data_IF_970808871874
#
_entry.id   IF_970808871874
#
_cell.length_a   1.000
_cell.length_b   1.000
_cell.length_c   1.000
_cell.angle_alpha   90.00
_cell.angle_beta   90.00
_cell.angle_gamma   90.00
#
_symmetry.space_group_name_H-M   'P 1'
#
loop_
_entity.id
_entity.type
_entity.pdbx_description
1 polymer ?
#
# COMPACT_ATOMS: atom_id res chain seq x y z
N UNK A 1 -3.48 8.67 -24.90
CA UNK A 1 -2.13 8.01 -25.08
C UNK A 1 -1.94 7.10 -24.29
N UNK A 2 -1.38 6.17 -24.22
CA UNK A 2 -0.67 4.90 -23.74
C UNK A 2 0.52 4.97 -22.63
N UNK A 3 0.83 4.16 -21.86
CA UNK A 3 1.79 4.35 -20.63
C UNK A 3 1.68 2.95 -20.65
N UNK A 4 3.04 2.40 -21.24
CA UNK A 4 4.12 1.55 -20.58
C UNK A 4 5.06 0.84 -19.83
N UNK A 5 4.21 0.31 -18.24
CA UNK A 5 4.72 0.08 -17.27
C UNK A 5 5.32 -1.31 -17.35
N UNK A 6 6.79 -1.17 -16.62
CA UNK A 6 7.81 -2.83 -15.94
C UNK A 6 6.96 -2.64 -14.83
N UNK A 7 7.06 -3.88 -14.28
CA UNK A 7 6.17 -3.83 -12.50
C UNK A 7 6.78 -5.03 -12.73
N UNK A 8 8.23 -5.35 -11.52
CA UNK A 8 9.06 -5.84 -11.09
C UNK A 8 8.73 -6.33 -9.31
N UNK A 9 8.49 -7.82 -9.01
CA UNK A 9 8.03 -7.92 -7.47
C UNK A 9 9.53 -8.27 -6.98
N UNK A 10 8.95 -7.60 -5.86
CA UNK A 10 10.54 -7.63 -4.78
C UNK A 10 10.39 -9.36 -4.37
N UNK A 11 10.90 -10.07 -5.16
CA UNK A 11 11.01 -11.14 -4.27
C UNK A 11 12.74 -11.57 -4.80
N UNK A 12 13.67 -12.97 -4.69
CA UNK A 12 14.83 -13.20 -4.88
C UNK A 12 14.62 -13.43 -6.54
N UNK A 13 13.47 -14.03 -7.25
CA UNK A 13 13.67 -14.39 -8.34
C UNK A 13 13.12 -13.47 -9.50
N UNK A 14 13.79 -13.46 -10.50
CA UNK A 14 12.98 -12.09 -11.88
C UNK A 14 11.75 -12.56 -11.90
N UNK A 15 11.13 -12.06 -11.10
CA UNK A 15 9.58 -11.50 -11.55
C UNK A 15 9.23 -10.65 -11.88
N UNK A 16 8.46 -10.56 -13.14
CA UNK A 16 8.30 -8.70 -14.07
C UNK A 16 7.34 -8.86 -15.01
N UNK A 17 6.16 -8.04 -14.86
CA UNK A 17 5.36 -7.58 -16.25
C UNK A 17 5.46 -6.49 -16.79
N UNK A 18 5.67 -6.34 -18.43
CA UNK A 18 5.13 -5.40 -18.76
C UNK A 18 3.88 -4.96 -19.34
N UNK A 19 2.91 -4.23 -19.09
CA UNK A 19 1.62 -3.86 -19.04
C UNK A 19 1.91 -2.20 -20.14
N UNK A 20 0.47 -2.40 -20.86
CA UNK A 20 0.71 -1.06 -21.70
C UNK A 20 -1.40 -0.69 -21.02
N UNK A 21 -1.52 0.86 -20.87
CA UNK A 21 -2.52 1.02 -20.25
C UNK A 21 -2.62 2.34 -20.68
N UNK A 22 -3.91 2.99 -21.21
CA UNK A 22 -4.03 4.21 -20.86
C UNK A 22 -3.85 5.09 -20.30
N UNK A 23 -3.47 6.21 -20.09
CA UNK A 23 -2.74 7.31 -19.29
C UNK A 23 -3.63 7.92 -18.76
N UNK A 24 -5.35 7.86 -19.06
CA UNK A 24 -6.23 8.38 -18.36
C UNK A 24 -7.18 7.56 -17.89
N UNK A 25 -6.51 5.73 -17.88
CA UNK A 25 -7.31 5.17 -17.08
C UNK A 25 -6.99 5.71 -15.23
N UNK A 26 -7.85 5.12 -14.29
CA UNK A 26 -7.92 5.27 -13.42
C UNK A 26 -6.51 4.33 -12.32
N UNK A 27 -5.76 4.19 -11.33
CA UNK A 27 -4.73 3.40 -10.39
C UNK A 27 -5.65 2.36 -9.89
N UNK A 28 -6.93 2.26 -9.62
CA UNK A 28 -7.90 0.90 -9.88
C UNK A 28 -7.73 0.41 -10.61
N UNK A 29 -8.34 0.64 -12.33
CA UNK A 29 -7.96 -0.20 -12.84
C UNK A 29 -6.98 -0.66 -13.43
N UNK A 30 -5.56 0.38 -13.25
CA UNK A 30 -4.33 -0.43 -12.89
C UNK A 30 -3.90 -1.55 -11.90
N UNK A 31 -4.44 -1.01 -10.73
CA UNK A 31 -4.76 -2.41 -9.87
C UNK A 31 -5.00 -3.92 -10.57
N UNK A 32 -6.30 -3.79 -10.81
CA UNK A 32 -7.07 -5.10 -11.37
C UNK A 32 -5.53 -5.53 -12.10
N UNK A 33 -5.36 -4.91 -13.04
CA UNK A 33 -4.51 -5.42 -14.39
C UNK A 33 -3.22 -6.02 -13.94
N UNK A 34 -2.56 -5.11 -12.94
CA UNK A 34 -1.32 -5.92 -11.98
C UNK A 34 -2.29 -7.05 -11.47
N UNK A 35 -3.05 -7.09 -10.66
CA UNK A 35 -3.57 -8.60 -9.84
C UNK A 35 -3.57 -9.64 -10.56
N UNK A 36 -4.46 -9.69 -11.88
CA UNK A 36 -4.90 -10.09 -12.93
C UNK A 36 -3.72 -10.61 -13.36
N UNK A 37 -2.62 -10.07 -13.79
CA UNK A 37 -1.44 -10.51 -14.96
C UNK A 37 0.09 -10.97 -13.77
N UNK A 38 -0.50 -11.17 -12.41
CA UNK A 38 0.69 -11.91 -11.49
C UNK A 38 -0.46 -13.02 -10.81
N UNK A 39 -1.84 -13.20 -11.06
CA UNK A 39 -2.67 -14.18 -10.87
C UNK A 39 -2.79 -13.96 -9.41
N UNK A 40 -2.99 -13.29 -8.76
CA UNK A 40 -3.60 -12.97 -7.15
C UNK A 40 -5.27 -13.17 -7.25
N UNK A 41 -6.10 -13.30 -6.18
CA UNK A 41 -7.73 -13.51 -6.24
C UNK A 41 -8.10 -11.76 -6.39
N UNK A 42 -7.62 -11.11 -5.99
CA UNK A 42 -8.14 -9.70 -6.23
C UNK A 42 -9.17 -9.08 -5.16
N UNK A 43 -8.84 -9.25 -3.66
CA UNK A 43 -9.42 -9.62 -2.77
C UNK A 43 -9.15 -8.85 -1.93
N UNK A 44 -7.58 -8.72 -1.59
CA UNK A 44 -7.18 -7.94 -0.29
C UNK A 44 -7.04 -6.33 -0.77
N UNK A 45 -6.00 -5.41 0.23
CA UNK A 45 -5.97 -4.38 0.05
C UNK A 45 -4.58 -3.89 -0.51
N UNK A 46 -4.48 -2.73 -0.82
CA UNK A 46 -3.75 -2.40 -1.74
C UNK A 46 -3.22 -0.76 -1.59
N UNK A 47 -2.19 0.09 -2.06
CA UNK A 47 -1.68 1.12 -2.23
C UNK A 47 -0.74 1.28 -3.45
N UNK A 48 -0.53 2.39 -4.09
CA UNK A 48 0.13 2.79 -4.70
C UNK A 48 1.13 3.71 -3.35
N UNK A 49 2.36 4.08 -3.85
CA UNK A 49 3.21 5.41 -3.39
C UNK A 49 3.92 6.40 -4.50
N UNK A 50 3.36 6.99 -4.37
CA UNK A 50 5.03 8.04 -5.23
C UNK A 50 5.95 8.37 -4.61
N UNK A 51 7.17 8.11 -5.68
CA UNK A 51 8.26 7.91 -5.14
C UNK A 51 9.03 8.34 -5.96
N UNK A 52 10.35 9.40 -5.13
CA UNK A 52 11.62 9.59 -5.38
C UNK A 52 12.58 9.07 -6.27
N UNK A 53 13.64 8.92 -6.92
CA UNK A 53 14.55 7.88 -7.91
C UNK A 53 14.85 7.35 -6.95
N UNK A 54 15.48 7.55 -5.88
CA UNK A 54 15.66 6.70 -4.89
C UNK A 54 14.64 5.46 -4.45
N UNK A 55 13.53 5.54 -4.60
CA UNK A 55 12.32 4.75 -4.07
C UNK A 55 11.79 5.34 -2.82
N UNK A 56 12.06 6.42 -2.75
CA UNK A 56 11.97 6.13 -1.06
C UNK A 56 10.32 6.58 -1.11
N UNK A 57 9.23 6.27 -0.16
CA UNK A 57 7.52 6.60 -0.15
C UNK A 57 7.70 7.65 0.02
N UNK A 58 6.67 8.24 -0.80
CA UNK A 58 5.75 9.77 -0.79
C UNK A 58 4.85 9.66 -0.54
N UNK A 59 3.23 10.24 -1.34
CA UNK A 59 2.32 10.07 -1.12
C UNK A 59 1.80 9.00 -1.00
N UNK A 60 1.01 8.67 -0.35
CA UNK A 60 -0.27 7.12 -0.31
C UNK A 60 -1.62 7.67 -1.53
N UNK A 61 -1.49 6.23 -1.88
CA UNK A 61 -2.89 6.43 -2.59
C UNK A 61 -3.75 5.23 -2.47
N UNK A 62 -4.75 4.92 -2.25
CA UNK A 62 -4.98 3.64 -1.70
C UNK A 62 -5.97 3.35 -2.11
N UNK A 63 -6.60 1.93 -1.94
CA UNK A 63 -7.76 1.30 -2.90
C UNK A 63 -9.06 1.60 -2.56
N UNK A 64 -8.63 1.60 -1.00
CA UNK A 64 -10.43 2.22 -0.03
C UNK A 64 -9.57 3.02 0.79
N UNK A 65 -10.88 3.75 1.28
CA UNK A 65 -10.36 5.01 2.42
C UNK A 65 -10.44 4.11 4.10
N UNK A 66 -9.23 4.25 3.94
CA UNK A 66 -8.80 3.97 5.51
C UNK A 66 -8.70 4.49 6.53
N UNK A 67 -9.05 6.02 6.31
CA UNK A 67 -9.00 7.40 7.32
C UNK A 67 -10.22 7.39 7.45
N UNK A 68 -10.32 8.03 9.02
CA UNK A 68 -11.63 8.17 9.65
C UNK A 68 -11.60 9.60 9.46
N UNK A 69 -11.03 10.50 8.70
CA UNK A 69 -11.21 11.80 8.27
C UNK A 69 -11.67 12.21 6.53
N UNK A 70 -11.36 10.94 5.75
CA UNK A 70 -11.75 11.28 4.55
C UNK A 70 -11.06 12.04 3.71
N UNK A 71 -9.78 12.14 4.54
CA UNK A 71 -8.34 13.00 3.44
C UNK A 71 -7.56 11.83 2.94
N UNK A 72 -7.83 10.93 3.24
CA UNK A 72 -7.02 9.95 2.00
C UNK A 72 -7.44 10.08 0.45
N UNK A 73 -6.38 9.79 -0.27
CA UNK A 73 -6.21 10.45 -2.11
C UNK A 73 -6.88 8.69 -2.60
N UNK A 74 -7.75 8.56 -3.60
CA UNK A 74 -8.37 7.25 -3.19
C UNK A 74 -7.73 6.54 -5.36
N UNK A 75 -7.39 5.68 -5.57
CA UNK A 75 -6.82 5.01 -6.70
C UNK A 75 -8.27 5.03 -7.75
N UNK A 76 -9.50 4.99 -7.19
CA UNK A 76 -11.08 5.21 -7.96
C UNK A 76 -10.68 6.72 -8.62
N UNK A 77 -10.50 7.50 -8.25
CA UNK A 77 -10.40 9.23 -8.21
C UNK A 77 -8.89 9.63 -8.91
N UNK A 78 -8.09 8.71 -9.11
CA UNK A 78 -6.37 9.27 -9.58
C UNK A 78 -6.14 8.68 -10.43
N UNK A 79 -5.84 9.15 -11.44
CA UNK A 79 -5.46 8.79 -12.98
C UNK A 79 -4.39 8.65 -13.26
N UNK A 80 -3.49 7.44 -14.02
CA UNK A 80 -2.34 7.73 -14.25
C UNK A 80 -1.77 8.91 -14.95
N UNK A 81 -2.13 9.40 -15.80
CA UNK A 81 -1.36 10.85 -16.33
C UNK A 81 -1.13 11.79 -15.04
N UNK A 82 -2.26 11.60 -14.08
CA UNK A 82 -2.11 12.79 -12.78
C UNK A 82 -1.03 12.89 -12.01
N UNK A 83 0.08 11.21 -11.81
CA UNK A 83 0.67 11.06 -11.04
C UNK A 83 2.01 10.35 -11.64
N UNK A 84 1.67 10.04 -13.13
CA UNK A 84 3.41 9.05 -13.32
C UNK A 84 3.43 10.75 -14.53
N UNK A 85 4.55 10.58 -15.12
CA UNK A 85 4.99 11.47 -16.09
C UNK A 85 6.99 10.85 -16.81
N UNK A 86 7.43 11.24 -17.47
CA UNK A 86 8.88 10.65 -17.94
C UNK A 86 9.62 11.37 -17.21
N UNK A 87 9.12 12.40 -16.04
CA UNK A 87 9.87 13.21 -15.14
C UNK A 87 9.85 12.33 -13.30
N UNK A 88 8.70 12.06 -13.05
CA UNK A 88 8.28 11.39 -11.99
C UNK A 88 7.59 9.48 -12.72
N UNK A 89 8.61 9.08 -12.78
CA UNK A 89 8.40 7.82 -14.01
C UNK A 89 8.28 6.51 -13.01
N UNK A 90 8.25 6.52 -11.85
CA UNK A 90 8.58 5.48 -10.66
C UNK A 90 7.27 5.65 -9.09
N UNK A 91 6.71 4.24 -9.20
CA UNK A 91 5.54 4.30 -8.16
C UNK A 91 5.76 2.88 -7.43
N UNK A 92 5.60 2.95 -6.41
CA UNK A 92 5.61 1.78 -5.09
C UNK A 92 4.38 1.19 -5.25
N UNK A 93 4.15 -0.49 -4.80
CA UNK A 93 2.54 -0.64 -4.88
C UNK A 93 2.33 -1.89 -4.23
N UNK A 94 2.06 -1.41 -3.30
CA UNK A 94 2.05 -2.99 -2.06
C UNK A 94 0.85 -3.55 -2.27
N UNK A 95 0.72 -4.65 -2.13
CA UNK A 95 -0.94 -5.29 -2.65
C UNK A 95 -0.45 -6.31 -1.19
N UNK A 96 -1.53 -6.90 -1.00
CA UNK A 96 -1.77 -7.67 1.15
C UNK A 96 -1.02 -7.02 1.92
N UNK A 97 -1.54 -6.30 2.61
CA UNK A 97 -0.88 -5.89 3.96
C UNK A 97 -0.12 -6.55 5.19
N UNK A 98 -1.18 -8.32 4.80
CA UNK A 98 -0.50 -9.59 5.41
C UNK A 98 1.10 -10.04 4.83
N UNK A 99 0.99 -9.92 3.36
CA UNK A 99 2.11 -11.13 3.04
C UNK A 99 3.02 -9.48 2.17
N UNK A 100 2.33 -8.25 2.48
CA UNK A 100 2.99 -7.43 2.28
C UNK A 100 4.04 -7.21 0.49
N UNK A 101 3.10 -7.68 -0.59
CA UNK A 101 3.48 -8.18 -2.07
C UNK A 101 4.33 -6.54 -2.61
N UNK A 102 5.29 -6.54 -2.56
CA UNK A 102 6.09 -4.98 -3.07
C UNK A 102 6.55 -5.05 -4.20
N UNK A 103 6.15 -4.07 -5.11
CA UNK A 103 6.39 -4.10 -6.95
C UNK A 103 6.88 -2.55 -6.93
N UNK A 104 8.04 -2.66 -7.71
CA UNK A 104 8.42 -1.42 -8.34
C UNK A 104 7.42 -1.21 -9.71
N UNK A 105 7.15 0.04 -9.74
CA UNK A 105 6.72 0.13 -10.98
C UNK A 105 7.41 1.55 -11.74
N UNK A 106 8.06 0.81 -13.47
CA UNK A 106 8.26 2.13 -13.70
C UNK A 106 7.92 2.38 -15.27
N UNK A 107 7.65 3.29 -15.46
CA UNK A 107 7.51 3.68 -16.76
C UNK A 107 8.44 3.99 -17.38
N UNK A 108 8.31 3.17 -18.60
CA UNK A 108 8.95 2.54 -19.58
C UNK A 108 9.36 3.73 -20.84
N UNK A 109 7.85 3.89 -21.52
CA UNK A 109 7.27 4.50 -22.53
C UNK A 109 6.12 5.30 -22.64
N UNK A 110 5.81 6.36 -23.35
CA UNK A 110 4.32 6.63 -23.15
C UNK A 110 4.50 7.00 -25.10
N UNK A 111 3.41 6.66 -25.72
CA UNK A 111 3.53 6.38 -27.09
C UNK A 111 1.58 6.58 -27.19
N UNK A 112 1.31 6.80 -28.67
CA UNK A 112 0.10 7.00 -28.97
C UNK A 112 -0.59 5.67 -29.16
N UNK A 113 -1.99 5.68 -29.05
CA UNK A 113 -2.98 4.93 -29.17
C UNK A 113 -2.83 4.44 -30.44
N UNK A 114 -2.86 2.86 -30.91
CA UNK A 114 -2.78 2.06 -31.43
C UNK A 114 -4.64 1.56 -31.67
N UNK A 115 -5.14 1.66 -33.45
CA UNK A 115 -6.26 2.06 -33.75
C UNK A 115 -6.82 0.15 -33.35
N UNK A 116 -5.91 -0.43 -33.54
CA UNK A 116 -5.97 -1.84 -33.70
C UNK A 116 -6.12 -2.73 -32.24
N UNK A 117 -5.40 -2.23 -31.45
CA UNK A 117 -5.02 -2.67 -29.85
C UNK A 117 -6.10 -2.32 -29.11
N UNK A 118 -6.24 -2.97 -28.30
CA UNK A 118 -7.29 -3.03 -27.42
C UNK A 118 -6.41 -2.87 -25.67
N UNK A 119 -6.80 -2.00 -25.14
CA UNK A 119 -5.92 -1.47 -23.63
C UNK A 119 -7.01 -1.81 -22.43
N UNK A 120 -6.26 -1.81 -21.27
CA UNK A 120 -4.98 -2.78 -21.43
C UNK A 120 -4.68 -3.60 -21.53
N UNK A 121 -3.86 -4.24 -21.65
CA UNK A 121 -2.50 -5.47 -22.22
C UNK A 121 -1.44 -5.63 -21.75
N UNK A 122 -1.34 -6.64 -21.57
CA UNK A 122 0.11 -7.55 -21.05
C UNK A 122 0.90 -7.80 -21.85
N UNK A 123 1.97 -7.19 -22.11
CA UNK A 123 2.74 -7.39 -23.13
C UNK A 123 3.90 -8.61 -23.06
N UNK A 124 4.37 -8.55 -21.99
CA UNK A 124 5.42 -9.75 -21.25
C UNK A 124 5.25 -10.06 -19.95
N UNK A 125 5.28 -11.24 -20.25
CA UNK A 125 5.31 -11.94 -18.97
C UNK A 125 6.35 -12.92 -18.24
N UNK A 126 7.07 -12.77 -17.09
CA UNK A 126 8.40 -13.16 -16.74
C UNK A 126 8.76 -13.86 -15.32
N UNK A 127 8.93 -14.97 -15.15
CA UNK A 127 9.33 -15.73 -13.68
C UNK A 127 7.31 -15.92 -13.58
N UNK A 128 7.23 -17.00 -12.49
CA UNK A 128 6.10 -17.18 -11.17
C UNK A 128 5.90 -16.71 -9.79
N UNK A 129 5.18 -16.29 -9.67
CA UNK A 129 4.70 -15.96 -7.63
C UNK A 129 5.91 -16.97 -7.32
N UNK A 130 6.67 -16.90 -6.23
CA UNK A 130 6.53 -17.50 -5.36
C UNK A 130 5.84 -18.28 -4.69
N UNK A 131 5.78 -19.59 -3.83
CA UNK A 131 4.60 -20.12 -2.80
C UNK A 131 4.06 -19.52 -1.77
N UNK A 132 5.37 -18.99 -1.24
CA UNK A 132 5.02 -18.13 -0.08
C UNK A 132 5.83 -16.68 -0.24
N UNK A 133 5.21 -16.62 0.95
CA UNK A 133 4.88 -14.93 0.73
C UNK A 133 6.74 -14.24 1.12
N UNK A 134 7.74 -12.95 0.84
CA UNK A 134 8.18 -12.76 1.04
C UNK A 134 9.04 -12.52 2.76
N UNK A 135 10.08 -12.60 3.04
CA UNK A 135 9.73 -12.08 4.35
C UNK A 135 10.49 -11.05 4.57
N UNK A 136 9.76 -10.07 5.17
CA UNK A 136 10.08 -8.42 5.53
C UNK A 136 10.62 -8.73 6.92
N UNK A 137 11.73 -8.44 6.71
CA UNK A 137 12.49 -8.15 8.22
C UNK A 137 12.50 -6.58 7.92
N UNK A 138 11.77 -5.99 9.27
CA UNK A 138 11.44 -4.84 9.56
C UNK A 138 13.10 -4.46 10.11
N UNK A 139 13.97 -3.62 9.50
CA UNK A 139 15.46 -3.57 10.92
C UNK A 139 14.60 -1.77 11.45
N UNK A 140 14.08 -1.70 12.51
CA UNK A 140 13.86 -0.37 13.08
C UNK A 140 15.56 0.09 13.29
N UNK A 141 15.97 1.22 12.73
CA UNK A 141 16.17 1.89 13.59
C UNK A 141 16.06 2.77 14.78
N UNK A 142 17.18 1.93 15.50
CA UNK A 142 17.27 2.49 16.68
C UNK A 142 16.37 2.80 17.48
N UNK A 143 14.92 2.34 17.89
CA UNK A 143 14.04 3.19 19.13
C UNK A 143 14.47 3.43 20.46
N UNK A 144 15.66 3.50 20.24
CA UNK A 144 16.57 4.11 21.62
C UNK A 144 16.44 5.80 21.78
N UNK A 145 15.85 6.35 21.32
CA UNK A 145 15.65 7.79 21.23
C UNK A 145 14.36 8.11 21.92
N UNK A 146 13.28 7.15 22.17
CA UNK A 146 12.11 7.70 23.18
C UNK A 146 12.02 6.99 24.24
N UNK A 147 13.25 6.47 25.20
CA UNK A 147 13.42 6.11 25.92
C UNK A 147 14.17 6.97 26.98
N UNK A 148 14.26 8.57 26.40
CA UNK A 148 14.96 9.40 27.36
C UNK A 148 13.73 10.37 27.41
N UNK A 149 12.48 10.70 26.87
CA UNK A 149 11.65 11.56 26.72
C UNK A 149 10.76 10.92 27.94
N UNK A 150 10.28 9.39 28.40
CA UNK A 150 9.80 9.50 29.28
C UNK A 150 10.04 9.01 30.70
N UNK A 151 11.68 9.36 30.89
CA UNK A 151 12.40 8.99 32.12
C UNK A 151 12.48 10.45 33.24
N UNK A 152 11.70 11.37 32.45
CA UNK A 152 11.31 12.66 33.26
C UNK A 152 10.12 12.69 34.05
N UNK A 153 9.03 11.66 33.89
CA UNK A 153 7.75 11.67 34.70
C UNK A 153 8.17 10.58 35.74
N UNK A 154 9.16 11.50 37.00
CA UNK A 154 8.96 10.92 38.43
C UNK A 154 7.54 11.58 38.89
N UNK A 155 6.64 9.86 38.58
CA UNK A 155 5.85 9.77 39.69
C UNK A 155 5.94 9.91 40.80
N UNK A 156 5.58 10.91 41.66
CA UNK A 156 5.92 10.68 43.44
C UNK A 156 4.97 9.82 43.83
N UNK A 157 4.80 8.67 44.18
CA UNK A 157 4.34 7.80 44.56
C UNK A 157 3.41 7.94 46.06
N UNK A 158 3.15 8.82 46.39
CA UNK A 158 2.39 9.87 47.69
C UNK A 158 0.74 10.20 47.09
N UNK A 159 0.19 10.13 46.41
CA UNK A 159 -1.10 10.26 46.26
C UNK A 159 -2.39 9.41 45.52
N UNK A 160 -1.51 8.10 46.42
CA UNK A 160 -3.00 7.61 46.45
C UNK A 160 -4.09 7.29 47.38
N UNK A 161 -3.99 8.15 47.77
CA UNK A 161 -4.73 8.50 49.21
C UNK A 161 -6.18 8.91 48.78
N UNK A 162 -7.42 8.49 48.70
CA UNK A 162 -9.17 9.11 48.67
C UNK A 162 -9.71 9.05 47.28
N UNK A 163 -10.18 8.40 46.27
CA UNK A 163 -11.37 8.29 45.75
C UNK A 163 -11.55 6.52 46.35
N UNK A 164 -12.72 6.97 46.99
CA UNK A 164 -13.43 5.99 47.41
C UNK A 164 -14.50 5.10 46.53
N UNK A 165 -14.03 3.63 47.11
CA UNK A 165 -15.29 2.41 46.73
C UNK A 165 -16.84 2.97 47.20
N UNK A 166 -17.66 3.10 46.33
CA UNK A 166 -18.88 3.47 46.04
C UNK A 166 -19.51 1.47 46.00
N UNK A 167 -19.81 1.24 47.13
CA UNK A 167 -21.03 -0.12 47.43
C UNK A 167 -21.79 0.31 46.15
N UNK A 168 -22.43 -0.29 45.41
CA UNK A 168 -23.71 -1.07 44.72
C UNK A 168 -24.45 -2.21 44.26
N UNK A 169 -23.93 -3.24 45.19
CA UNK A 169 -24.58 -4.28 44.85
C UNK A 169 -25.61 -4.25 43.44
N UNK A 170 -25.18 -5.64 42.07
CA UNK A 170 -25.98 -6.50 42.09
C UNK A 170 -27.47 -7.05 42.61
N UNK A 171 -28.31 -6.88 42.09
CA UNK A 171 -29.59 -8.10 42.32
C UNK A 171 -29.82 -8.96 40.76
N UNK A 172 -29.77 -9.73 41.27
CA UNK A 172 -30.30 -10.54 40.17
C UNK A 172 -31.57 -11.56 40.18
N UNK A 173 -32.27 -10.85 39.24
CA UNK A 173 -33.73 -11.26 39.48
C UNK A 173 -33.75 -12.78 38.44
N UNK A 174 -34.31 -13.81 39.23
CA UNK A 174 -34.72 -15.14 38.88
C UNK A 174 -35.76 -15.02 38.31
N UNK A 175 -35.97 -15.06 36.71
CA UNK A 175 -37.47 -15.82 36.34
C UNK A 175 -37.68 -17.56 36.70
N UNK A 176 -38.25 -17.71 37.28
CA UNK A 176 -39.12 -19.00 37.39
C UNK A 176 -38.87 -20.34 37.51
#
# INVERSE_FOLDING_TARGET
MVYKFRIILDVKEDVFRDIVIQGDATLEDFHNVIVQSFGFAGNEMASFYLTDDDWNQGEEITLFDLSESGETRLMEETTIDSVVSEEEPKLLYVYDFFSMWTFFVELVEIAEEESAMSYPMLIHSHGSIPAEAPEKSFIADDFNEFEDEFSDFDMDEEDYGEFGYGDDNYREEDYY
#
